data_IF_508811169644
#
_entry.id   IF_508811169644
#
_cell.length_a   1.000
_cell.length_b   1.000
_cell.length_c   1.000
_cell.angle_alpha   90.00
_cell.angle_beta   90.00
_cell.angle_gamma   90.00
#
_symmetry.space_group_name_H-M   'P 1'
#
loop_
_entity.id
_entity.type
_entity.pdbx_description
1 polymer ?
#
# COMPACT_ATOMS: atom_id res chain seq x y z
N UNK A 1 9.29 -9.10 -17.01
CA UNK A 1 8.63 -7.47 -16.51
C UNK A 1 9.31 -6.72 -16.17
N UNK A 2 9.50 -5.64 -17.13
CA UNK A 2 10.26 -4.25 -16.45
C UNK A 2 9.77 -3.78 -15.37
N UNK A 3 10.40 -3.32 -14.27
CA UNK A 3 9.69 -2.72 -13.07
C UNK A 3 9.41 -1.40 -13.14
N UNK A 4 9.62 -1.03 -14.16
CA UNK A 4 9.01 0.56 -13.88
C UNK A 4 7.34 0.33 -14.85
N UNK A 5 7.62 -0.24 -15.94
CA UNK A 5 6.21 -0.56 -15.97
C UNK A 5 5.15 -0.96 -14.96
N UNK A 6 5.42 -2.06 -14.32
CA UNK A 6 4.95 -2.54 -13.17
C UNK A 6 4.24 -1.52 -12.10
N UNK A 7 5.06 -0.39 -12.15
CA UNK A 7 5.10 0.85 -11.37
C UNK A 7 3.91 1.62 -12.00
N UNK A 8 4.13 1.79 -13.35
CA UNK A 8 3.12 2.72 -14.18
C UNK A 8 1.41 2.07 -14.13
N UNK A 9 1.57 0.94 -14.19
CA UNK A 9 0.22 0.14 -14.33
C UNK A 9 -0.51 0.48 -12.36
N UNK A 10 0.66 0.13 -11.65
CA UNK A 10 0.24 0.78 -9.93
C UNK A 10 -0.53 1.93 -10.02
N UNK A 11 0.77 2.86 -10.48
CA UNK A 11 0.36 4.05 -10.18
C UNK A 11 -1.21 4.49 -10.49
N UNK A 12 -1.28 3.83 -12.38
CA UNK A 12 -2.93 3.83 -12.92
C UNK A 12 -4.21 2.98 -12.43
N UNK A 13 -3.53 2.23 -10.70
CA UNK A 13 -4.20 1.65 -10.67
C UNK A 13 -5.08 2.27 -9.81
N UNK A 14 -3.79 2.86 -8.66
CA UNK A 14 -3.99 3.10 -7.20
C UNK A 14 -3.87 4.72 -6.64
N UNK A 15 -3.49 5.21 -8.02
CA UNK A 15 -3.41 6.37 -8.13
C UNK A 15 -2.94 7.34 -6.32
N UNK A 16 -1.50 7.28 -6.37
CA UNK A 16 -0.99 7.63 -5.47
C UNK A 16 -1.13 9.09 -4.74
N UNK A 17 -1.62 9.90 -5.92
CA UNK A 17 -2.06 11.59 -5.49
C UNK A 17 -3.27 11.33 -4.59
N UNK A 18 -3.95 10.34 -4.62
CA UNK A 18 -5.17 10.09 -3.46
C UNK A 18 -4.79 9.82 -2.46
N UNK A 19 -3.63 9.37 -2.02
CA UNK A 19 -2.58 9.63 -0.48
C UNK A 19 -2.91 10.77 0.61
N UNK A 20 -3.28 10.96 1.80
CA UNK A 20 -3.19 11.65 2.56
C UNK A 20 -2.07 12.40 2.37
N UNK A 21 -2.10 14.07 3.26
CA UNK A 21 -1.01 15.39 3.04
C UNK A 21 0.51 14.74 3.73
N UNK A 22 -0.01 13.61 4.75
CA UNK A 22 1.30 13.16 5.71
C UNK A 22 1.80 11.93 5.15
N UNK A 23 1.21 11.34 4.43
CA UNK A 23 1.40 9.55 3.58
C UNK A 23 2.79 9.82 2.95
N UNK A 24 3.07 8.84 2.33
CA UNK A 24 4.61 8.53 1.25
C UNK A 24 3.99 7.43 0.73
N UNK A 25 3.00 7.27 0.05
CA UNK A 25 2.66 6.47 -0.59
C UNK A 25 3.07 6.29 -1.96
N UNK A 26 3.29 5.28 -3.07
CA UNK A 26 3.75 5.13 -4.29
C UNK A 26 5.33 4.20 -3.75
N UNK A 27 6.11 4.90 -5.24
CA UNK A 27 7.56 4.15 -5.14
C UNK A 27 8.36 4.46 -3.93
N UNK A 28 8.92 3.99 -3.11
CA UNK A 28 10.01 3.44 -2.01
C UNK A 28 11.37 3.94 -2.64
N UNK A 29 11.23 2.64 -3.69
CA UNK A 29 12.76 2.25 -3.75
C UNK A 29 12.67 1.50 -5.02
N UNK A 30 13.57 2.10 -6.25
CA UNK A 30 13.29 1.71 -7.40
C UNK A 30 14.92 1.49 -8.31
N UNK A 31 15.09 0.36 -8.70
CA UNK A 31 15.82 -0.14 -9.28
C UNK A 31 15.88 -0.28 -10.90
N UNK A 32 15.77 1.21 -11.65
CA UNK A 32 15.55 0.87 -13.32
C UNK A 32 16.21 0.53 -14.16
N UNK A 33 15.46 -0.27 -15.01
CA UNK A 33 16.17 -1.01 -16.11
C UNK A 33 16.16 -2.89 -15.70
N UNK A 34 15.81 -2.66 -14.89
CA UNK A 34 16.26 -4.41 -14.21
C UNK A 34 14.19 -5.40 -14.48
N UNK A 35 14.64 -6.12 -14.86
CA UNK A 35 13.50 -7.15 -15.46
C UNK A 35 13.01 -8.52 -14.31
N UNK A 36 11.61 -8.13 -13.73
CA UNK A 36 11.54 -9.51 -13.17
C UNK A 36 10.43 -10.30 -13.33
N UNK A 37 9.94 -11.67 -12.78
CA UNK A 37 9.06 -12.00 -13.46
C UNK A 37 8.00 -12.88 -12.29
N UNK A 38 8.88 -11.75 -10.94
CA UNK A 38 8.05 -12.19 -9.52
C UNK A 38 7.70 -10.76 -8.50
N UNK A 39 6.71 -10.94 -8.13
CA UNK A 39 6.40 -9.57 -7.44
C UNK A 39 5.91 -10.34 -5.86
N UNK A 40 6.64 -9.80 -4.84
CA UNK A 40 5.98 -10.04 -3.33
C UNK A 40 4.90 -8.89 -3.35
N UNK A 41 4.00 -9.67 -2.25
CA UNK A 41 2.95 -8.52 -1.72
C UNK A 41 2.75 -8.72 -0.52
N UNK A 42 3.02 -7.62 0.50
CA UNK A 42 3.22 -7.88 2.03
C UNK A 42 2.26 -6.64 2.53
N UNK A 43 1.90 -6.59 3.55
CA UNK A 43 1.35 -5.85 4.43
C UNK A 43 2.26 -4.26 5.21
N UNK A 44 3.41 -5.48 5.91
CA UNK A 44 4.73 -4.36 6.05
C UNK A 44 6.38 -4.49 5.50
N UNK A 45 6.85 -3.91 5.26
CA UNK A 45 7.88 -3.88 4.48
C UNK A 45 9.56 -4.48 5.97
N UNK A 46 8.62 -5.52 6.53
CA UNK A 46 10.16 -5.92 7.11
C UNK A 46 11.09 -6.89 7.00
N UNK A 47 11.69 -6.78 7.37
CA UNK A 47 13.50 -7.88 7.22
C UNK A 47 12.78 -9.09 6.89
N UNK A 48 12.47 -9.74 7.57
CA UNK A 48 12.03 -11.13 6.92
C UNK A 48 10.82 -11.37 5.88
N UNK A 49 10.20 -10.32 5.02
CA UNK A 49 9.54 -9.71 4.20
C UNK A 49 10.58 -9.69 2.70
N UNK A 50 11.31 -8.75 3.15
CA UNK A 50 12.87 -8.69 2.08
C UNK A 50 13.56 -10.06 1.78
N UNK A 51 14.32 -10.75 2.97
CA UNK A 51 14.89 -12.44 2.88
C UNK A 51 13.55 -13.22 2.90
N UNK A 52 12.21 -13.31 2.28
CA UNK A 52 11.86 -14.08 1.36
C UNK A 52 11.53 -13.60 0.00
N UNK A 53 12.04 -12.47 -0.17
CA UNK A 53 11.80 -11.82 -1.40
C UNK A 53 13.16 -12.51 -2.17
N UNK A 54 14.02 -11.66 -1.46
CA UNK A 54 15.51 -12.58 -1.98
C UNK A 54 15.32 -14.19 -2.51
N UNK A 55 14.86 -14.86 -1.48
CA UNK A 55 14.86 -16.13 -1.60
C UNK A 55 13.89 -16.73 -2.60
N UNK A 56 13.04 -16.14 -3.00
CA UNK A 56 12.10 -16.24 -4.59
C UNK A 56 12.17 -15.43 -5.07
N UNK A 57 13.51 -14.71 -5.52
CA UNK A 57 13.84 -13.51 -6.29
C UNK A 57 13.20 -13.01 -6.69
N UNK A 58 12.21 -12.45 -5.93
CA UNK A 58 11.08 -10.85 -6.49
C UNK A 58 11.99 -10.02 -6.82
N UNK A 59 11.59 -9.14 -7.86
CA UNK A 59 12.13 -7.78 -8.55
C UNK A 59 11.73 -6.76 -7.64
N UNK A 60 10.54 -6.99 -7.13
CA UNK A 60 9.63 -6.04 -6.55
C UNK A 60 8.74 -6.52 -5.47
N UNK A 61 8.62 -5.75 -4.15
CA UNK A 61 7.80 -5.85 -3.45
C UNK A 61 7.16 -4.64 -3.24
N UNK A 62 5.49 -5.07 -3.22
CA UNK A 62 4.59 -4.88 -3.09
C UNK A 62 4.43 -4.22 -1.31
N UNK A 63 4.14 -3.51 -0.95
CA UNK A 63 3.45 -3.15 0.72
C UNK A 63 2.20 -2.21 0.75
N UNK A 64 1.78 -2.65 1.79
CA UNK A 64 0.84 -1.60 2.41
C UNK A 64 1.23 -0.16 2.91
N UNK A 65 2.09 -1.01 3.92
CA UNK A 65 2.74 0.68 4.62
C UNK A 65 3.99 1.05 3.89
N UNK A 66 4.55 2.56 3.86
CA UNK A 66 5.25 2.66 3.67
C UNK A 66 6.55 2.50 4.21
N UNK A 67 7.66 2.11 3.74
CA UNK A 67 9.05 1.61 4.47
C UNK A 67 9.34 3.36 4.51
N UNK A 68 9.35 4.17 3.62
CA UNK A 68 9.97 5.15 4.29
C UNK A 68 9.14 6.20 4.51
N UNK A 69 8.15 6.25 5.54
CA UNK A 69 7.31 7.07 5.98
C UNK A 69 7.61 8.35 6.32
N UNK A 70 8.79 8.32 6.79
CA UNK A 70 9.35 10.06 6.91
C UNK A 70 10.83 9.95 6.56
N UNK A 71 11.06 11.27 6.47
CA UNK A 71 12.32 11.22 5.39
C UNK A 71 13.54 10.66 6.38
N UNK A 72 14.82 10.08 6.29
CA UNK A 72 15.70 10.00 6.75
C UNK A 72 16.89 11.04 6.64
N UNK A 73 17.31 11.23 8.26
CA UNK A 73 18.24 12.05 8.19
C UNK A 73 19.56 11.20 8.20
N UNK A 74 20.15 10.11 8.45
CA UNK A 74 21.18 9.24 8.48
C UNK A 74 20.49 7.92 7.83
N UNK A 75 21.29 6.64 7.63
CA UNK A 75 21.70 5.06 7.30
C UNK A 75 22.76 4.81 8.51
N UNK A 76 21.72 4.03 9.48
CA UNK A 76 22.93 3.30 10.34
C UNK A 76 22.30 2.04 9.99
N UNK A 77 23.06 0.88 10.27
CA UNK A 77 22.93 -0.55 10.03
C UNK A 77 22.42 -1.27 11.32
N UNK A 78 22.56 -0.49 12.43
CA UNK A 78 22.11 -0.30 13.68
C UNK A 78 20.25 -0.08 13.64
N UNK A 79 19.79 0.65 13.09
CA UNK A 79 18.60 0.90 12.99
C UNK A 79 17.25 0.04 12.29
N UNK A 80 16.35 -0.12 12.58
CA UNK A 80 15.94 -1.01 11.70
C UNK A 80 15.09 -0.45 10.11
N UNK A 81 15.09 0.55 9.98
CA UNK A 81 14.29 0.80 8.45
C UNK A 81 15.26 0.78 7.69
N UNK A 82 16.72 1.27 7.99
CA UNK A 82 18.37 1.73 7.78
C UNK A 82 18.73 0.28 7.19
N UNK A 83 18.94 -0.45 8.26
CA UNK A 83 19.27 -2.11 7.88
C UNK A 83 18.30 -2.87 6.97
N UNK A 84 17.09 -2.48 6.69
CA UNK A 84 15.92 -3.13 6.00
C UNK A 84 16.46 -2.77 4.27
N UNK A 85 17.05 -1.23 4.13
CA UNK A 85 17.04 -0.39 3.16
C UNK A 85 18.20 -0.99 2.69
N UNK A 86 19.43 -0.75 3.67
CA UNK A 86 20.66 -1.55 2.98
C UNK A 86 20.02 -2.85 2.53
N UNK A 87 19.50 -3.52 2.91
CA UNK A 87 19.32 -4.68 2.21
C UNK A 87 18.80 -5.08 0.87
N UNK A 88 17.74 -3.67 0.91
CA UNK A 88 16.59 -4.04 -0.24
C UNK A 88 18.27 -3.26 -1.68
N UNK A 89 18.85 -2.71 -0.99
CA UNK A 89 19.83 -2.22 -1.98
C UNK A 89 21.05 -2.92 -2.52
N UNK A 90 21.07 -3.98 -1.57
CA UNK A 90 22.64 -4.82 -1.75
C UNK A 90 21.91 -5.93 -2.89
N UNK A 91 20.18 -6.02 -2.47
CA UNK A 91 19.78 -7.45 -3.22
C UNK A 91 19.44 -6.89 -4.41
N UNK A 92 19.05 -5.55 -4.75
CA UNK A 92 18.45 -4.66 -5.70
C UNK A 92 16.88 -4.80 -6.04
N UNK A 93 16.18 -5.22 -4.86
CA UNK A 93 15.27 -4.81 -4.67
C UNK A 93 14.10 -4.25 -4.91
N UNK A 94 13.42 -3.73 -5.94
CA UNK A 94 12.43 -2.34 -5.76
C UNK A 94 11.64 -2.76 -5.05
N UNK A 95 10.90 -1.34 -4.40
CA UNK A 95 9.73 -1.50 -3.43
C UNK A 95 8.53 -0.20 -3.50
N UNK A 96 7.12 -0.55 -3.72
CA UNK A 96 6.09 0.40 -3.96
C UNK A 96 5.37 0.25 -2.63
N UNK A 97 4.81 1.11 -2.15
CA UNK A 97 3.77 1.16 -1.25
C UNK A 97 1.96 1.74 -1.41
N UNK A 98 1.30 0.97 -1.30
CA UNK A 98 -0.07 1.70 -1.11
C UNK A 98 -0.65 1.50 0.05
N UNK A 99 -0.87 2.58 0.80
CA UNK A 99 -0.84 3.22 1.63
C UNK A 99 -2.54 3.55 2.03
N UNK A 100 -2.91 5.10 2.59
CA UNK A 100 -3.70 5.52 2.47
C UNK A 100 -4.37 5.69 0.98
N UNK A 101 -3.74 5.81 -0.09
CA UNK A 101 -4.68 5.72 -1.80
C UNK A 101 -5.06 4.58 -1.76
N UNK A 102 -4.64 3.38 -1.22
CA UNK A 102 -5.22 2.12 -1.38
C UNK A 102 -6.64 2.04 -0.53
N UNK A 103 -6.19 2.41 0.64
CA UNK A 103 -7.96 2.77 2.02
C UNK A 103 -8.90 3.03 0.86
N UNK A 104 -8.65 4.58 0.29
CA UNK A 104 -9.46 5.54 0.03
C UNK A 104 -10.28 5.13 -1.43
N UNK A 105 -9.75 4.32 -1.96
CA UNK A 105 -10.19 3.60 -3.19
C UNK A 105 -10.72 1.99 -2.69
N UNK A 106 -10.94 1.32 -1.40
CA UNK A 106 -11.12 0.17 -1.58
C UNK A 106 -12.12 -0.10 -0.20
N UNK A 107 -12.76 1.15 0.80
CA UNK A 107 -13.47 0.68 1.73
C UNK A 107 -14.93 0.93 1.32
N UNK A 108 -15.20 1.39 0.18
CA UNK A 108 -16.73 0.58 -0.16
C UNK A 108 -17.02 -0.48 -0.33
N UNK A 109 -15.72 -1.42 -1.03
CA UNK A 109 -15.25 -2.57 -1.39
C UNK A 109 -15.48 -3.40 -0.70
N UNK A 110 -14.52 -3.43 0.56
CA UNK A 110 -15.03 -3.58 2.01
C UNK A 110 -16.17 -4.18 2.60
N UNK A 111 -16.82 -3.11 3.19
CA UNK A 111 -18.26 -2.99 3.10
C UNK A 111 -19.26 -4.20 2.43
N UNK A 112 -19.21 -3.32 1.06
CA UNK A 112 -19.75 -4.51 0.26
C UNK A 112 -19.58 -5.72 0.44
N UNK A 113 -18.14 -6.39 0.22
CA UNK A 113 -18.15 -7.80 0.74
C UNK A 113 -18.49 -8.48 2.08
N UNK A 114 -18.17 -7.47 2.87
CA UNK A 114 -19.08 -8.05 4.24
C UNK A 114 -20.33 -7.84 4.14
N UNK A 115 -21.70 -7.81 3.31
CA UNK A 115 -22.91 -7.54 2.91
C UNK A 115 -23.22 -6.14 3.24
N UNK A 116 -22.90 -5.34 3.93
CA UNK A 116 -23.37 -4.16 4.32
C UNK A 116 -23.88 -3.22 3.43
N UNK A 117 -25.30 -2.62 4.18
CA UNK A 117 -26.09 -1.87 3.27
C UNK A 117 -26.27 -0.67 3.21
N UNK A 118 -26.60 0.25 2.64
CA UNK A 118 -26.79 1.96 2.84
C UNK A 118 -25.32 2.20 3.07
N UNK A 119 -24.31 2.16 1.84
CA UNK A 119 -23.07 2.37 2.36
C UNK A 119 -22.47 3.97 2.12
N UNK A 120 -22.07 4.56 2.40
CA UNK A 120 -21.89 6.11 2.94
C UNK A 120 -20.60 6.22 3.44
N UNK A 121 -20.10 7.52 2.62
CA UNK A 121 -18.28 7.70 3.05
C UNK A 121 -18.55 8.61 4.23
N UNK A 122 -17.68 8.40 5.19
CA UNK A 122 -17.31 9.04 6.11
C UNK A 122 -17.22 10.36 6.24
N UNK A 123 -16.43 10.77 5.18
CA UNK A 123 -15.66 11.67 4.68
C UNK A 123 -15.19 11.35 3.58
N UNK A 124 -15.47 12.54 2.13
CA UNK A 124 -14.94 12.20 1.08
C UNK A 124 -13.63 12.82 0.80
N UNK A 125 -12.84 12.98 -0.24
CA UNK A 125 -11.85 13.47 -1.26
C UNK A 125 -12.47 14.75 -1.18
N UNK A 126 -11.59 15.75 -1.16
CA UNK A 126 -11.61 16.80 -1.43
C UNK A 126 -11.08 17.25 -3.04
N UNK A 127 -11.28 17.58 -4.03
CA UNK A 127 -10.50 18.26 -5.01
C UNK A 127 -11.61 17.85 -6.65
N UNK A 128 -12.79 17.17 -6.47
CA UNK A 128 -13.32 17.10 -7.53
C UNK A 128 -12.50 15.32 -8.36
N UNK A 129 -13.46 14.74 -8.76
CA UNK A 129 -13.04 14.07 -9.76
C UNK A 129 -12.90 12.62 -9.23
N UNK A 130 -11.94 11.82 -9.50
CA UNK A 130 -11.13 10.44 -8.53
C UNK A 130 -11.32 10.61 -7.24
N UNK A 131 -11.35 11.92 -6.83
CA UNK A 131 -11.23 12.07 -5.39
C UNK A 131 -12.10 12.05 -4.79
N UNK A 132 -13.53 12.56 -5.61
CA UNK A 132 -15.05 12.16 -5.24
C UNK A 132 -15.73 10.49 -4.69
N UNK A 133 -14.38 9.56 -5.40
CA UNK A 133 -14.81 7.95 -5.53
C UNK A 133 -13.78 7.72 -4.43
N UNK A 134 -13.02 8.42 -3.35
CA UNK A 134 -11.83 8.49 -2.48
C UNK A 134 -12.29 8.51 -1.02
N UNK A 135 -12.93 7.75 -0.18
CA UNK A 135 -13.26 7.60 1.07
C UNK A 135 -12.63 7.30 2.50
N UNK A 136 -12.43 8.42 3.18
CA UNK A 136 -12.10 7.84 4.50
C UNK A 136 -12.48 6.88 5.23
N UNK A 137 -12.62 6.07 5.13
CA UNK A 137 -13.79 4.95 5.50
C UNK A 137 -15.42 5.23 5.22
N UNK A 138 -15.76 4.20 5.21
CA UNK A 138 -17.15 4.41 5.55
C UNK A 138 -18.33 4.45 6.71
N UNK A 139 -19.61 4.50 6.15
CA UNK A 139 -20.70 4.10 7.44
C UNK A 139 -21.85 3.08 6.49
N UNK A 140 -22.50 2.09 6.97
CA UNK A 140 -23.16 1.21 6.67
C UNK A 140 -24.03 0.74 7.79
N UNK A 141 -25.13 -0.06 7.24
CA UNK A 141 -26.09 -1.05 7.79
C UNK A 141 -26.17 -2.68 7.74
N UNK A 142 -26.03 -2.94 8.73
CA UNK A 142 -25.98 -4.48 9.04
C UNK A 142 -27.67 -5.05 8.46
N UNK A 143 -28.14 -5.59 7.86
CA UNK A 143 -29.16 -6.47 7.79
C UNK A 143 -29.49 -7.48 7.33
N UNK A 144 -30.13 -8.29 8.23
CA UNK A 144 -30.37 -7.63 9.37
C UNK A 144 -29.75 -7.73 10.43
N UNK A 145 -30.22 -6.57 11.51
CA UNK A 145 -29.57 -6.25 12.32
C UNK A 145 -28.70 -7.24 13.05
N UNK A 146 -27.95 -7.23 13.64
CA UNK A 146 -27.14 -8.22 14.54
C UNK A 146 -26.80 -7.85 15.99
N UNK A 147 -27.06 -8.37 16.98
CA UNK A 147 -26.30 -8.17 18.61
C UNK A 147 -24.40 -7.97 18.34
N UNK A 148 -24.53 -7.39 19.48
CA UNK A 148 -22.96 -7.27 19.38
C UNK A 148 -22.11 -8.44 19.68
N UNK A 149 -22.15 -9.51 20.12
CA UNK A 149 -22.10 -10.76 19.93
C UNK A 149 -21.95 -11.36 18.80
N UNK A 150 -23.43 -11.85 17.98
CA UNK A 150 -23.16 -11.82 16.70
C UNK A 150 -22.37 -10.73 15.54
N UNK A 151 -22.16 -10.36 16.30
CA UNK A 151 -21.34 -9.26 15.08
C UNK A 151 -19.67 -9.49 15.31
N UNK A 152 -19.39 -9.29 16.51
CA UNK A 152 -17.91 -9.45 16.88
C UNK A 152 -17.68 -11.17 16.12
#
# INVERSE_FOLDING_TARGET
MNTEDIIRVLDDMLHPELQDSYDNSGTQVIFRGEETDSILISLDPGMAVIDEAVKKKCGIVITHHPLLFRPMGRIDSAESTSSILIKIIDERISVYSAHTNLDRLYNDRLARLLGLIDIEPIRRGEGGGLSDQAYHGVIARLDPPASLPDFI
#
